data_IF_873778679713
#
_entry.id   IF_873778679713
#
_cell.length_a   1.000
_cell.length_b   1.000
_cell.length_c   1.000
_cell.angle_alpha   90.00
_cell.angle_beta   90.00
_cell.angle_gamma   90.00
#
_symmetry.space_group_name_H-M   'P 1'
#
loop_
_entity.id
_entity.type
_entity.pdbx_description
1 polymer ?
#
# COMPACT_ATOMS: atom_id res chain seq x y z
N UNK A 1 -3.11 8.11 -6.23
CA UNK A 1 -3.26 9.36 -6.64
C UNK A 1 -2.35 10.97 -6.80
N UNK A 2 -2.24 11.90 -7.30
CA UNK A 2 -1.56 12.99 -8.18
C UNK A 2 -1.85 14.11 -6.77
N UNK A 3 -0.94 15.13 -6.89
CA UNK A 3 -1.29 16.48 -6.19
C UNK A 3 -2.45 17.25 -6.34
N UNK A 4 -3.38 16.80 -7.52
CA UNK A 4 -4.49 17.59 -7.69
C UNK A 4 -5.91 16.33 -7.44
N UNK A 5 -5.21 15.05 -6.64
CA UNK A 5 -6.30 14.50 -6.48
C UNK A 5 -7.02 13.09 -7.41
N UNK A 6 -6.07 13.32 -8.60
CA UNK A 6 -6.73 12.36 -9.34
C UNK A 6 -5.91 11.26 -9.67
N UNK A 7 -6.61 10.08 -9.95
CA UNK A 7 -5.91 8.83 -10.06
C UNK A 7 -4.81 8.77 -11.00
N UNK A 8 -3.89 7.94 -10.86
CA UNK A 8 -2.54 7.49 -11.77
C UNK A 8 -1.99 6.55 -11.69
N UNK A 9 -2.85 5.65 -11.27
CA UNK A 9 -2.56 4.33 -11.31
C UNK A 9 -3.41 3.20 -11.28
N UNK A 10 -3.43 1.92 -11.93
CA UNK A 10 -4.53 1.32 -11.73
C UNK A 10 -5.29 1.36 -10.06
N UNK A 11 -6.06 0.40 -10.43
CA UNK A 11 -6.71 -0.15 -9.04
C UNK A 11 -6.43 -1.29 -8.78
N UNK A 12 -5.50 -2.04 -7.64
CA UNK A 12 -5.08 -2.98 -7.32
C UNK A 12 -6.00 -3.87 -6.26
N UNK A 13 -6.51 -4.87 -6.19
CA UNK A 13 -7.39 -5.73 -5.51
C UNK A 13 -6.54 -6.45 -4.71
N UNK A 14 -7.63 -6.88 -3.15
CA UNK A 14 -6.92 -8.11 -2.49
C UNK A 14 -6.21 -9.49 -2.96
N UNK A 15 -7.14 -9.17 -4.81
CA UNK A 15 -6.59 -10.92 -5.19
C UNK A 15 -4.80 -10.42 -5.83
N UNK A 16 -4.80 -9.08 -5.70
CA UNK A 16 -3.70 -9.08 -6.34
C UNK A 16 -2.12 -10.16 -5.65
N UNK A 17 -1.52 -10.91 -6.51
CA UNK A 17 -0.63 -12.11 -5.98
C UNK A 17 1.05 -11.61 -6.18
N UNK A 18 1.17 -10.34 -6.81
CA UNK A 18 2.21 -9.88 -7.07
C UNK A 18 3.50 -10.32 -5.53
N UNK A 19 2.99 -9.63 -4.61
CA UNK A 19 4.12 -9.90 -3.27
C UNK A 19 4.68 -11.29 -3.06
N UNK A 20 3.71 -12.18 -3.83
CA UNK A 20 3.81 -13.77 -3.12
C UNK A 20 4.78 -14.40 -4.60
N UNK A 21 5.23 -13.23 -5.79
CA UNK A 21 6.07 -13.71 -7.40
C UNK A 21 7.22 -13.75 -6.49
N UNK A 22 8.07 -15.14 -6.99
CA UNK A 22 9.41 -15.13 -7.14
C UNK A 22 10.19 -14.27 -7.97
N UNK A 23 10.69 -13.48 -7.68
CA UNK A 23 11.53 -12.87 -8.63
C UNK A 23 13.18 -13.66 -9.16
N UNK A 24 13.32 -14.35 -9.86
CA UNK A 24 14.59 -15.08 -9.93
C UNK A 24 15.00 -16.10 -8.91
N UNK A 25 15.92 -15.69 -8.13
CA UNK A 25 16.42 -16.37 -7.18
C UNK A 25 16.43 -15.68 -5.97
N UNK A 26 15.31 -14.65 -6.13
CA UNK A 26 14.87 -13.80 -4.76
C UNK A 26 13.49 -14.92 -3.93
N UNK A 27 13.73 -14.76 -2.62
CA UNK A 27 12.44 -14.75 -1.85
C UNK A 27 11.17 -14.07 -2.39
N UNK A 28 9.99 -14.40 -1.75
CA UNK A 28 8.95 -13.67 -2.87
C UNK A 28 8.70 -12.18 -1.13
N UNK A 29 8.69 -11.44 -2.31
CA UNK A 29 8.59 -10.35 -1.09
C UNK A 29 7.71 -10.27 0.15
N UNK A 30 6.44 -10.99 0.34
CA UNK A 30 6.33 -11.10 1.69
C UNK A 30 6.74 -12.03 2.50
N UNK A 31 7.57 -12.89 2.11
CA UNK A 31 8.42 -13.64 2.87
C UNK A 31 9.57 -12.75 3.56
N UNK A 32 10.27 -12.41 2.60
CA UNK A 32 11.52 -11.01 2.68
C UNK A 32 10.42 -10.12 3.94
N UNK A 33 9.77 -9.48 3.95
CA UNK A 33 9.03 -8.64 4.84
C UNK A 33 8.72 -9.02 6.17
N UNK A 34 8.13 -10.89 6.13
CA UNK A 34 8.05 -11.75 7.25
C UNK A 34 9.38 -11.60 8.30
N UNK A 35 10.33 -11.81 7.50
CA UNK A 35 12.05 -12.33 7.90
C UNK A 35 12.42 -11.03 8.64
N UNK A 36 12.45 -9.74 7.59
CA UNK A 36 13.36 -8.49 8.14
C UNK A 36 12.27 -7.94 8.91
N UNK A 37 10.99 -8.05 8.96
CA UNK A 37 10.16 -6.99 9.80
C UNK A 37 9.66 -7.26 10.95
N UNK A 38 9.37 -9.18 11.20
CA UNK A 38 8.52 -9.88 11.94
C UNK A 38 7.02 -9.32 11.70
N UNK A 39 7.00 -9.06 10.88
CA UNK A 39 5.21 -8.98 10.68
C UNK A 39 4.73 -9.94 9.49
N UNK A 40 3.54 -10.36 9.75
CA UNK A 40 2.54 -11.10 8.68
C UNK A 40 2.63 -10.31 7.51
N UNK A 41 2.82 -10.75 6.33
CA UNK A 41 2.90 -10.11 5.03
C UNK A 41 1.97 -10.70 3.99
N UNK A 42 0.34 -10.38 4.03
CA UNK A 42 0.06 -11.25 2.62
C UNK A 42 -0.09 -10.26 1.38
N UNK A 43 0.08 -11.22 0.39
CA UNK A 43 -0.02 -10.36 -0.93
C UNK A 43 -0.63 -10.04 -1.86
N UNK A 44 -1.93 -9.32 -1.26
CA UNK A 44 -3.21 -8.70 -1.21
C UNK A 44 -3.01 -7.37 -0.47
N UNK A 45 -1.97 -7.14 0.21
CA UNK A 45 -1.91 -5.99 1.36
C UNK A 45 -1.53 -4.86 0.18
N UNK A 46 -2.29 -3.52 0.78
CA UNK A 46 -1.75 -2.56 -0.49
C UNK A 46 -0.52 -1.94 -0.47
N UNK A 47 0.18 -1.57 0.57
CA UNK A 47 1.71 -1.61 1.07
C UNK A 47 2.48 -2.63 0.31
N UNK A 48 2.19 -3.92 0.58
CA UNK A 48 3.27 -5.12 -0.01
C UNK A 48 3.36 -4.48 -1.86
N UNK A 49 1.87 -4.78 -2.17
CA UNK A 49 1.67 -4.46 -3.49
C UNK A 49 2.84 -3.19 -3.87
N UNK A 50 2.43 -1.63 -3.05
CA UNK A 50 2.99 -0.33 -3.54
C UNK A 50 4.29 -0.87 -3.67
N UNK A 51 5.25 -1.43 -2.63
CA UNK A 51 6.51 -1.84 -2.56
C UNK A 51 6.88 -2.54 -3.91
N UNK A 52 6.31 -3.66 -4.17
CA UNK A 52 6.79 -4.00 -5.12
C UNK A 52 6.54 -3.28 -6.18
N UNK A 53 5.69 -2.11 -6.21
CA UNK A 53 5.27 -1.52 -7.30
C UNK A 53 6.61 -0.61 -7.71
N UNK A 54 7.53 -0.35 -6.46
CA UNK A 54 8.58 0.92 -6.53
C UNK A 54 9.54 -0.40 -6.75
N UNK A 55 9.50 -1.00 -6.41
CA UNK A 55 11.22 -1.86 -7.16
C UNK A 55 11.03 -2.11 -7.89
N UNK A 56 9.70 -2.09 -8.50
CA UNK A 56 9.92 -2.53 -10.31
C UNK A 56 9.80 -1.06 -11.46
N UNK A 57 9.84 0.27 -10.77
CA UNK A 57 9.71 1.32 -10.90
C UNK A 57 7.81 1.25 -12.04
N UNK A 58 7.32 0.61 -10.94
CA UNK A 58 5.53 1.27 -11.78
C UNK A 58 5.33 1.69 -10.94
N UNK A 59 5.43 3.05 -10.10
CA UNK A 59 5.09 4.40 -9.11
C UNK A 59 5.02 5.42 -9.92
N UNK A 60 4.21 6.16 -10.66
CA UNK A 60 4.30 6.71 -11.31
C UNK A 60 4.89 7.81 -10.43
N UNK A 61 6.08 8.83 -11.67
CA UNK A 61 6.41 10.14 -10.97
C UNK A 61 5.34 11.17 -10.43
N UNK A 62 4.64 11.37 -11.09
CA UNK A 62 3.30 12.39 -10.46
C UNK A 62 2.45 11.94 -8.81
N UNK A 63 2.62 10.34 -8.67
CA UNK A 63 2.01 9.78 -7.79
C UNK A 63 2.35 10.22 -6.04
N UNK A 64 1.62 10.71 -5.85
CA UNK A 64 1.92 12.06 -4.07
C UNK A 64 1.28 10.85 -3.20
N UNK A 65 -0.16 10.02 -3.16
CA UNK A 65 -0.44 10.06 -2.17
C UNK A 65 -0.78 8.59 -2.24
N UNK A 66 -0.89 7.56 -1.41
CA UNK A 66 -1.50 6.03 -1.55
C UNK A 66 -2.67 6.12 -0.73
N UNK A 67 -4.20 5.40 -1.49
CA UNK A 67 -5.06 5.31 -0.87
C UNK A 67 -5.88 4.41 -0.85
N UNK A 68 -6.71 3.80 -0.41
CA UNK A 68 -7.99 2.74 -0.74
C UNK A 68 -8.99 3.71 -1.80
N UNK A 69 -9.91 2.62 -2.42
CA UNK A 69 -11.12 2.99 -3.29
C UNK A 69 -12.13 3.96 -2.30
N UNK A 70 -12.11 3.31 -0.88
CA UNK A 70 -13.13 4.32 -0.43
C UNK A 70 -12.71 5.62 -0.11
N UNK A 71 -11.22 5.46 0.09
CA UNK A 71 -10.65 6.89 0.49
C UNK A 71 -10.71 8.01 -0.37
N UNK A 72 -10.20 7.66 -1.71
CA UNK A 72 -10.35 8.07 -2.95
C UNK A 72 -11.74 8.49 -2.97
N UNK A 73 -13.08 7.90 -3.29
CA UNK A 73 -14.18 8.33 -3.26
C UNK A 73 -14.38 9.25 -2.42
N UNK A 74 -14.43 8.98 -1.14
CA UNK A 74 -14.37 9.96 -0.10
C UNK A 74 -14.11 11.64 -0.11
N UNK A 75 -12.56 11.33 -0.60
CA UNK A 75 -11.58 12.03 -0.97
C UNK A 75 -12.69 13.50 -1.85
N UNK A 76 -13.49 12.78 -2.89
CA UNK A 76 -14.11 13.36 -4.29
C UNK A 76 -15.40 13.85 -3.86
N UNK A 77 -16.08 13.05 -2.93
CA UNK A 77 -17.25 13.69 -2.31
C UNK A 77 -17.42 14.87 -1.31
N UNK A 78 -15.98 15.03 -0.87
CA UNK A 78 -15.84 16.26 0.06
C UNK A 78 -14.87 17.11 -0.45
N UNK A 79 -14.61 17.23 -1.91
CA UNK A 79 -13.91 17.88 -2.47
C UNK A 79 -12.76 18.66 -1.73
N UNK A 80 -11.70 16.89 -1.34
CA UNK A 80 -10.86 17.50 -1.08
C UNK A 80 -9.34 16.75 -2.51
N UNK A 81 -8.43 17.19 -2.20
CA UNK A 81 -7.26 16.84 -3.52
C UNK A 81 -6.53 15.95 -2.59
N UNK A 82 -6.46 15.46 -1.21
CA UNK A 82 -5.78 14.50 -0.28
C UNK A 82 -6.67 13.53 -0.03
N UNK A 83 -6.40 12.15 0.09
CA UNK A 83 -7.06 11.13 0.84
C UNK A 83 -6.78 11.42 1.81
N UNK A 84 -7.98 10.86 2.82
CA UNK A 84 -7.88 10.56 4.45
C UNK A 84 -8.03 9.08 4.72
N UNK A 85 -7.44 8.18 4.98
CA UNK A 85 -7.07 6.91 5.22
C UNK A 85 -7.87 6.95 6.76
N UNK A 86 -9.12 6.22 6.79
CA UNK A 86 -9.60 5.62 8.12
C UNK A 86 -9.33 4.35 8.96
N UNK A 87 -8.79 4.53 10.37
CA UNK A 87 -8.33 3.71 10.97
C UNK A 87 -8.37 2.04 10.32
N UNK A 88 -10.09 1.86 10.18
CA UNK A 88 -10.65 0.44 9.45
C UNK A 88 -10.00 0.61 8.66
N UNK A 89 -9.56 0.98 7.76
CA UNK A 89 -9.01 0.93 6.23
C UNK A 89 -7.76 0.74 5.94
N UNK A 90 -7.04 1.40 6.78
CA UNK A 90 -5.57 1.39 7.29
C UNK A 90 -4.89 0.23 7.86
N UNK A 91 -5.89 -0.63 8.72
CA UNK A 91 -5.22 -2.30 8.44
C UNK A 91 -4.84 -3.11 7.72
N UNK A 92 -5.77 -3.02 5.99
CA UNK A 92 -5.81 -3.65 4.68
C UNK A 92 -4.61 -3.13 4.24
N UNK A 93 -3.70 -2.28 4.63
CA UNK A 93 -2.87 -1.57 4.11
C UNK A 93 -1.15 -2.88 4.22
N UNK A 94 -1.30 -3.30 5.60
CA UNK A 94 -0.53 -3.77 6.36
C UNK A 94 0.28 -2.66 7.26
N UNK A 95 1.21 -3.02 7.89
CA UNK A 95 2.04 -2.38 8.69
C UNK A 95 1.47 -1.15 9.74
N UNK A 96 0.03 -1.83 9.70
CA UNK A 96 -0.46 -0.86 11.03
C UNK A 96 -0.46 -1.71 11.93
N UNK A 97 -0.65 -1.13 13.39
CA UNK A 97 -0.26 -1.35 14.49
C UNK A 97 -2.03 -1.17 15.07
N UNK A 98 -3.47 -2.12 15.14
CA UNK A 98 -4.43 -1.95 15.14
C UNK A 98 -4.44 -1.67 16.90
N UNK A 99 -3.66 -1.82 17.53
CA UNK A 99 -3.43 -1.42 19.09
C UNK A 99 -3.57 -0.04 19.31
N UNK A 100 -2.39 -0.09 18.40
CA UNK A 100 -1.63 1.31 18.88
C UNK A 100 -2.78 2.57 17.87
N UNK A 101 -3.16 1.88 16.81
CA UNK A 101 -3.39 3.02 15.88
C UNK A 101 -2.51 3.45 14.99
N UNK A 102 -1.74 3.22 14.72
CA UNK A 102 -0.47 3.88 13.39
C UNK A 102 -0.15 2.70 12.96
N UNK A 103 0.54 3.07 11.87
CA UNK A 103 1.78 2.36 10.76
C UNK A 103 3.18 2.19 11.41
N UNK A 104 3.54 1.51 11.32
CA UNK A 104 5.20 1.16 12.31
C UNK A 104 5.97 1.44 11.24
N UNK A 105 6.48 3.14 11.39
CA UNK A 105 7.05 3.80 9.99
C UNK A 105 8.23 3.40 10.34
N UNK A 106 8.94 2.85 11.25
CA UNK A 106 10.23 2.22 11.43
C UNK A 106 10.24 1.06 10.82
N UNK A 107 9.60 0.30 10.31
CA UNK A 107 9.31 -0.74 9.52
C UNK A 107 9.46 -0.86 7.52
N UNK A 108 8.79 0.33 7.86
CA UNK A 108 8.81 0.84 6.01
C UNK A 108 9.85 1.49 5.64
N UNK A 109 10.93 1.73 6.75
CA UNK A 109 12.05 2.51 5.91
C UNK A 109 13.33 1.27 5.70
#
# INVERSE_FOLDING_TARGET
>A
VDKEGNCVSPLYTWQDARGSICDGDQIPLTEEIRERCQIHAASGYGLVTHIYNIRHNLVPDSALSFCTIMDYFGMHLTGRKKPLVHVSDAAGFGFFDSHKMYFEKEKLD
#
